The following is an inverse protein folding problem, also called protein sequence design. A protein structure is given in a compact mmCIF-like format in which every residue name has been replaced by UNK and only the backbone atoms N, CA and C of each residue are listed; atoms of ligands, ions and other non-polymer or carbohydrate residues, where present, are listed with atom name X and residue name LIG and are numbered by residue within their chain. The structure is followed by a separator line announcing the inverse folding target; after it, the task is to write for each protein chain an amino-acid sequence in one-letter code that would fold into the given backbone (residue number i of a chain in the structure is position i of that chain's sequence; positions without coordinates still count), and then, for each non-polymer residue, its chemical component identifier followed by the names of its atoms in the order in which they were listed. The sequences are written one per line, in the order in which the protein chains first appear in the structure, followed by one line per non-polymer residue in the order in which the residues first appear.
data_IF_945562294582
#
_entry.id   IF_945562294582
#
_cell.length_a   1.000
_cell.length_b   1.000
_cell.length_c   1.000
_cell.angle_alpha   90.00
_cell.angle_beta   90.00
_cell.angle_gamma   90.00
#
_symmetry.space_group_name_H-M   'P 1'
#
loop_
_entity.id
_entity.type
_entity.pdbx_description
1 polymer ?
#
# COMPACT_ATOMS: atom_id res chain seq x y z
N UNK A 1 -10.74 6.44 8.15
CA UNK A 1 -10.65 5.20 6.31
C UNK A 1 -9.07 4.61 7.09
N UNK A 2 -10.01 3.61 5.98
CA UNK A 2 -8.98 2.16 6.16
C UNK A 2 -8.19 1.89 4.59
N UNK A 3 -7.12 2.34 4.40
CA UNK A 3 -6.57 2.62 3.23
C UNK A 3 -6.15 0.97 2.78
N UNK A 4 -5.61 0.20 3.64
CA UNK A 4 -5.80 -1.44 3.25
C UNK A 4 -6.93 -1.66 2.55
N UNK A 5 -7.83 -1.62 3.38
CA UNK A 5 -9.20 -1.86 3.00
C UNK A 5 -9.72 -1.58 1.29
N UNK A 6 -9.29 -0.54 1.34
CA UNK A 6 -9.72 0.11 -0.13
C UNK A 6 -8.72 -0.45 -1.15
N UNK A 7 -7.25 -0.73 -0.96
CA UNK A 7 -6.45 -1.13 -2.30
C UNK A 7 -7.05 -2.40 -2.32
N UNK A 8 -7.04 -3.64 -1.19
CA UNK A 8 -7.81 -4.58 -1.49
C UNK A 8 -9.01 -4.60 -2.15
N UNK A 9 -9.82 -3.83 -2.17
CA UNK A 9 -10.66 -4.04 -3.37
C UNK A 9 -10.85 -3.81 -4.39
N UNK A 10 -9.46 -3.15 -4.81
CA UNK A 10 -8.67 -2.81 -6.05
C UNK A 10 -8.23 -4.16 -6.42
N UNK A 11 -8.45 -4.47 -7.96
CA UNK A 11 -7.93 -6.05 -8.91
C UNK A 11 -6.31 -5.72 -8.72
N UNK A 12 -6.37 -4.63 -9.51
CA UNK A 12 -4.58 -3.74 -9.65
C UNK A 12 -3.77 -4.55 -7.94
N UNK A 13 -4.16 -4.21 -7.29
CA UNK A 13 -3.28 -4.67 -5.93
C UNK A 13 -3.19 -6.07 -5.91
N UNK A 14 -4.88 -6.85 -5.68
CA UNK A 14 -4.75 -8.29 -5.51
C UNK A 14 -3.82 -9.13 -6.17
N UNK A 15 -3.82 -8.76 -7.97
CA UNK A 15 -3.20 -9.33 -8.45
C UNK A 15 -1.82 -9.12 -8.50
N UNK A 16 -1.22 -7.67 -7.83
CA UNK A 16 0.45 -7.43 -7.50
C UNK A 16 0.49 -8.37 -6.20
N UNK A 17 -0.40 -8.68 -5.27
CA UNK A 17 -0.02 -9.24 -3.72
C UNK A 17 0.41 -11.26 -4.24
N UNK A 18 -0.67 -11.25 -5.73
CA UNK A 18 -0.30 -12.50 -5.81
C UNK A 18 0.52 -13.03 -6.84
N UNK A 19 1.53 -11.95 -7.64
CA UNK A 19 2.41 -11.88 -8.34
C UNK A 19 4.06 -12.49 -7.46
N UNK A 20 3.79 -11.71 -6.50
CA UNK A 20 4.64 -11.92 -5.16
C UNK A 20 4.29 -12.78 -4.04
N UNK A 21 2.94 -13.74 -4.13
CA UNK A 21 3.13 -14.58 -3.32
C UNK A 21 2.42 -14.06 -1.56
N UNK A 22 2.29 -12.95 -1.40
CA UNK A 22 1.75 -12.68 -0.12
C UNK A 22 0.53 -12.23 -0.29
N UNK A 23 -0.05 -12.47 1.40
CA UNK A 23 -1.44 -12.96 2.08
C UNK A 23 -1.90 -11.31 2.47
N UNK A 24 -3.22 -10.88 2.04
CA UNK A 24 -3.61 -9.96 2.12
C UNK A 24 -3.34 -9.50 3.57
N UNK A 25 -3.24 -10.27 4.84
CA UNK A 25 -2.91 -10.12 6.08
C UNK A 25 -1.18 -9.58 6.07
N UNK A 26 -0.57 -10.42 5.52
CA UNK A 26 0.69 -10.23 5.81
C UNK A 26 1.35 -8.60 5.00
N UNK A 27 0.37 -7.75 4.86
CA UNK A 27 0.85 -6.51 4.15
C UNK A 27 0.31 -5.29 5.51
N UNK A 28 1.02 -4.48 5.41
CA UNK A 28 1.79 -3.41 6.30
C UNK A 28 1.80 -2.17 5.48
N UNK A 29 1.24 -1.07 5.14
CA UNK A 29 1.37 0.01 4.79
C UNK A 29 2.46 0.97 5.91
N UNK A 30 3.43 1.40 5.58
CA UNK A 30 4.56 1.72 6.81
C UNK A 30 4.06 2.94 7.21
N UNK A 31 3.61 3.89 6.38
CA UNK A 31 3.24 5.53 6.50
C UNK A 31 1.82 5.72 7.05
N UNK A 32 0.62 5.24 7.16
CA UNK A 32 -0.68 5.10 7.00
C UNK A 32 -1.29 6.03 7.90
N UNK A 33 -0.43 5.68 9.44
CA UNK A 33 -0.41 6.94 10.39
C UNK A 33 0.18 8.21 9.94
N UNK A 34 0.77 8.79 9.60
CA UNK A 34 1.79 9.93 8.63
C UNK A 34 0.65 10.75 7.54
N UNK A 35 0.00 9.54 6.46
CA UNK A 35 -0.66 10.03 5.78
C UNK A 35 -2.16 10.28 6.56
N UNK A 36 -2.66 9.50 7.15
CA UNK A 36 -4.28 10.02 7.74
C UNK A 36 -3.79 11.33 8.55
N UNK A 37 -3.07 11.29 9.25
CA UNK A 37 -2.64 12.39 10.71
C UNK A 37 -2.55 13.91 9.67
N UNK A 38 -1.67 13.67 8.48
CA UNK A 38 -1.94 15.14 7.69
C UNK A 38 -2.93 16.30 7.95
N UNK A 39 -2.78 17.12 8.30
CA UNK A 39 -4.00 17.85 8.42
C UNK A 39 -4.23 18.67 7.17
N UNK A 40 -3.56 18.76 6.27
CA UNK A 40 -3.38 19.08 5.11
C UNK A 40 -4.30 18.40 4.00
N UNK A 41 -4.74 17.29 4.08
CA UNK A 41 -5.75 16.47 3.68
C UNK A 41 -7.39 16.43 4.14
N UNK A 42 -7.62 17.26 4.85
CA UNK A 42 -8.86 17.35 5.61
C UNK A 42 -9.62 18.20 4.86
N UNK A 43 -9.11 19.07 3.52
CA UNK A 43 -9.71 19.65 2.88
C UNK A 43 -9.28 19.55 1.15
N UNK A 44 -9.09 17.96 1.28
CA UNK A 44 -8.50 17.64 -0.14
C UNK A 44 -9.48 16.25 -0.68
N UNK A 45 -10.35 16.44 -1.56
CA UNK A 45 -10.83 15.45 -1.81
C UNK A 45 -9.98 13.88 -2.60
N UNK A 46 -8.84 14.34 -2.58
CA UNK A 46 -7.71 13.71 -3.63
C UNK A 46 -6.62 14.12 -3.57
N UNK A 47 -6.19 12.59 -2.62
CA UNK A 47 -4.70 12.00 -1.87
C UNK A 47 -3.96 11.82 -2.80
N UNK A 48 -2.45 12.51 -3.44
CA UNK A 48 -1.09 11.58 -3.60
C UNK A 48 -0.26 11.79 -3.01
N UNK A 49 0.42 10.43 -2.43
CA UNK A 49 1.41 10.49 -1.25
C UNK A 49 2.20 9.16 -2.25
N UNK A 50 3.45 9.55 -1.82
CA UNK A 50 4.63 8.21 -1.55
C UNK A 50 4.60 7.40 -0.84
N UNK A 51 4.08 5.96 -1.08
CA UNK A 51 4.09 5.14 0.41
C UNK A 51 4.99 4.10 0.27
N UNK A 52 5.44 3.36 1.40
CA UNK A 52 5.91 1.56 1.53
C UNK A 52 4.55 1.02 1.95
N UNK A 53 4.95 -0.46 1.04
CA UNK A 53 3.84 -1.55 1.71
C UNK A 53 4.69 -2.33 1.78
N UNK A 54 4.76 -2.69 3.21
CA UNK A 54 6.18 -4.09 3.47
C UNK A 54 4.53 -5.18 3.09
N UNK A 55 5.31 -6.18 2.64
CA UNK A 55 4.66 -7.30 2.60
C UNK A 55 5.79 -8.36 2.52
N UNK A 56 4.84 -9.47 3.99
CA UNK A 56 5.43 -11.09 3.54
C UNK A 56 5.10 -12.09 3.46
N UNK A 57 6.53 -12.84 2.90
CA UNK A 57 5.81 -14.49 2.23
C UNK A 57 6.81 -15.33 2.68
N UNK A 58 7.21 -16.27 2.01
CA UNK A 58 7.68 -17.75 2.74
C UNK A 58 9.56 -17.33 1.94
N UNK A 59 9.29 -16.13 0.99
CA UNK A 59 11.15 -16.12 0.95
C UNK A 59 11.58 -14.67 1.47
N UNK A 60 10.87 -13.93 2.72
CA UNK A 60 11.34 -13.05 3.03
C UNK A 60 10.40 -11.79 3.04
N UNK A 61 10.86 -10.67 3.34
CA UNK A 61 9.96 -9.35 3.44
C UNK A 61 10.19 -8.77 1.90
N UNK A 62 9.15 -8.17 1.28
CA UNK A 62 9.12 -7.31 0.39
C UNK A 62 8.48 -5.92 0.64
N UNK A 63 9.49 -4.85 0.15
CA UNK A 63 8.70 -3.94 0.26
C UNK A 63 8.31 -3.12 -1.07
N UNK A 64 7.36 -2.40 -1.50
CA UNK A 64 6.88 -1.78 -2.61
C UNK A 64 7.29 -0.59 -2.30
N UNK A 65 7.54 0.41 -3.22
CA UNK A 65 7.52 1.91 -3.19
C UNK A 65 6.60 1.80 -4.42
N UNK A 66 5.89 3.05 -4.38
CA UNK A 66 4.77 3.48 -4.74
C UNK A 66 4.13 5.04 -4.41
N UNK A 67 3.32 4.62 -5.21
CA UNK A 67 2.31 6.07 -5.08
C UNK A 67 0.88 6.19 -4.59
N UNK A 68 0.35 5.98 -3.86
CA UNK A 68 -1.06 6.04 -3.48
C UNK A 68 -2.00 7.22 -3.98
N UNK A 69 -2.57 6.77 -4.83
CA UNK A 69 -3.60 7.69 -5.09
C UNK A 69 -5.34 7.57 -4.46
N UNK A 70 -5.79 8.26 -3.71
CA UNK A 70 -6.85 8.04 -3.09
C UNK A 70 -7.83 9.31 -3.36
N UNK A 71 -8.75 8.81 -3.52
CA UNK A 71 -10.20 9.61 -3.66
C UNK A 71 -11.02 9.59 -2.49
N UNK A 72 -11.08 10.86 -1.50
CA UNK A 72 -11.79 10.65 -0.28
C UNK A 72 -13.23 10.10 -0.55
N UNK A 73 -14.29 11.04 -0.87
CA UNK A 73 -15.27 11.04 -1.54
C UNK A 73 -15.62 9.86 -2.16
N UNK A 74 -15.18 8.96 -3.15
CA UNK A 74 -15.80 8.39 -3.97
C UNK A 74 -15.12 6.90 -2.94
N UNK A 75 -14.24 7.07 -1.66
CA UNK A 75 -13.76 5.69 -0.69
C UNK A 75 -12.88 4.80 -2.04
N UNK A 76 -12.06 5.31 -3.04
CA UNK A 76 -11.15 4.82 -3.85
C UNK A 76 -9.82 4.78 -3.83
N UNK A 77 -8.96 3.57 -3.42
CA UNK A 77 -7.48 3.83 -3.93
C UNK A 77 -7.11 3.21 -4.62
N UNK A 78 -5.52 3.25 -5.46
CA UNK A 78 -4.98 2.70 -6.27
C UNK A 78 -3.64 3.27 -5.75
N UNK A 79 -2.74 1.90 -5.89
CA UNK A 79 -1.73 2.00 -5.77
C UNK A 79 -0.38 1.27 -6.75
N UNK A 80 0.22 2.68 -7.27
CA UNK A 80 0.94 2.61 -8.78
C UNK A 80 2.18 2.46 -7.70
N UNK A 81 2.57 0.55 -8.50
CA UNK A 81 3.99 0.40 -7.80
C UNK A 81 5.06 1.21 -8.54
N UNK A 82 6.32 1.55 -8.46
CA UNK A 82 7.60 2.07 -8.92
C UNK A 82 8.72 1.26 -9.15
N UNK A 83 8.27 0.66 -7.79
CA UNK A 83 9.98 -0.46 -7.53
C UNK A 83 9.38 -1.16 -6.71
N UNK A 84 10.48 -2.37 -6.03
CA UNK A 84 10.39 -3.08 -5.36
C UNK A 84 11.52 -3.43 -4.71
N UNK A 85 12.16 -3.70 -3.52
CA UNK A 85 13.33 -4.44 -2.45
C UNK A 85 12.98 -5.86 -1.84
N UNK A 86 13.38 -6.64 -2.39
CA UNK A 86 13.35 -8.01 -1.51
C UNK A 86 14.33 -7.79 -0.51
N UNK A 87 13.99 -8.31 1.08
CA UNK A 87 15.37 -8.64 1.88
C UNK A 87 15.05 -9.89 2.15
N UNK A 88 16.12 -10.97 1.59
CA UNK A 88 16.13 -12.16 2.23
C UNK A 88 16.46 -12.21 3.11
N UNK A 89 15.98 -13.35 4.60
CA UNK A 89 16.23 -13.87 5.63
C UNK A 89 17.74 -14.19 5.29
N UNK A 90 18.50 -13.62 5.84
CA UNK A 90 20.33 -14.29 5.74
C UNK A 90 19.50 -15.30 6.61
N UNK A 91 20.35 -16.43 6.85
CA UNK A 91 20.64 -17.42 7.92
C UNK A 91 21.51 -17.39 8.28
#
# INVERSE_FOLDING_TARGET
MNIKELLLKGSSFSELLKQFSIDAEDIRIQDEEMILSDRNLQNQDIVKESICIEGKNKQGIINFFGTLHCNLMERLAVFEMQGFERISQVC
#
